data_IF_375695708713
#
_entry.id   IF_375695708713
#
_cell.length_a   1.000
_cell.length_b   1.000
_cell.length_c   1.000
_cell.angle_alpha   90.00
_cell.angle_beta   90.00
_cell.angle_gamma   90.00
#
_symmetry.space_group_name_H-M   'P 1'
#
loop_
_entity.id
_entity.type
_entity.pdbx_description
1 polymer ?
#
# COMPACT_ATOMS: atom_id res chain seq x y z
N UNK A 1 -34.72 10.88 52.29
CA UNK A 1 -34.45 11.38 51.00
C UNK A 1 -33.18 11.23 50.13
N UNK A 2 -32.64 9.98 49.71
CA UNK A 2 -31.51 10.00 48.95
C UNK A 2 -31.63 9.68 47.70
N UNK A 3 -31.49 10.99 46.39
CA UNK A 3 -31.47 10.93 45.14
C UNK A 3 -30.50 10.14 44.76
N UNK A 4 -30.39 8.40 43.71
CA UNK A 4 -29.66 8.03 43.11
C UNK A 4 -29.33 8.32 42.09
N UNK A 5 -28.33 8.99 41.43
CA UNK A 5 -27.71 9.37 40.58
C UNK A 5 -26.98 8.19 39.57
N UNK A 6 -28.27 7.63 38.11
CA UNK A 6 -28.38 6.58 37.20
C UNK A 6 -27.17 7.23 36.44
N UNK A 7 -25.59 6.95 36.93
CA UNK A 7 -24.65 7.16 35.82
C UNK A 7 -24.98 6.47 34.60
N UNK A 8 -25.29 7.12 33.57
CA UNK A 8 -25.11 6.63 32.45
C UNK A 8 -23.87 5.99 31.46
N UNK A 9 -23.89 4.25 31.25
CA UNK A 9 -23.27 3.71 30.98
C UNK A 9 -22.72 3.80 29.49
N UNK A 10 -21.98 4.74 28.95
CA UNK A 10 -22.06 5.20 27.37
C UNK A 10 -21.78 3.60 26.93
N UNK A 11 -22.99 3.17 25.80
CA UNK A 11 -22.83 2.27 25.27
C UNK A 11 -21.65 2.38 23.77
N UNK A 12 -20.44 2.11 23.92
CA UNK A 12 -19.60 1.72 23.59
C UNK A 12 -19.81 0.88 22.36
N UNK A 13 -20.74 1.34 21.47
CA UNK A 13 -21.20 0.39 20.27
C UNK A 13 -19.23 -0.15 19.99
N UNK A 14 -20.01 -1.76 19.77
CA UNK A 14 -18.83 -2.95 19.74
C UNK A 14 -18.42 -2.25 17.77
N UNK A 15 -17.18 -2.15 18.04
CA UNK A 15 -16.46 -1.25 16.57
C UNK A 15 -16.70 -2.87 15.67
N UNK A 16 -16.97 -2.79 14.95
CA UNK A 16 -17.24 -4.05 13.84
C UNK A 16 -15.66 -3.96 13.17
N UNK A 17 -15.26 -5.13 13.26
CA UNK A 17 -13.81 -5.35 12.70
C UNK A 17 -14.00 -5.34 10.94
N UNK A 18 -13.10 -4.27 10.17
CA UNK A 18 -13.14 -3.57 8.95
C UNK A 18 -13.16 -5.25 7.98
N UNK A 19 -13.64 -5.44 6.97
CA UNK A 19 -13.84 -6.40 5.98
C UNK A 19 -12.41 -6.23 5.37
N UNK A 20 -11.28 -7.04 4.80
CA UNK A 20 -10.38 -6.86 3.89
C UNK A 20 -9.99 -7.86 2.76
N UNK A 21 -10.30 -7.56 1.45
CA UNK A 21 -10.56 -8.06 0.71
C UNK A 21 -8.93 -8.27 0.09
N UNK A 22 -8.15 -8.96 0.35
CA UNK A 22 -7.08 -9.18 -0.71
C UNK A 22 -7.06 -10.55 -1.70
N UNK A 23 -6.60 -9.17 -2.59
CA UNK A 23 -6.93 -9.83 -4.31
C UNK A 23 -5.82 -11.09 -4.49
N UNK A 24 -6.55 -11.71 -5.24
CA UNK A 24 -5.37 -12.88 -5.61
C UNK A 24 -5.89 -13.67 -6.95
N UNK A 25 -4.37 -13.23 -7.81
CA UNK A 25 -4.63 -14.06 -9.48
C UNK A 25 -3.43 -14.74 -9.55
N UNK A 26 -3.20 -16.02 -10.31
CA UNK A 26 -1.86 -16.29 -11.21
C UNK A 26 -0.87 -15.37 -10.82
N UNK A 27 0.27 -16.10 -10.19
CA UNK A 27 1.44 -15.34 -10.04
C UNK A 27 1.50 -14.13 -8.63
N UNK A 28 0.26 -13.95 -7.99
CA UNK A 28 0.62 -13.17 -6.89
C UNK A 28 1.10 -14.28 -5.80
N UNK A 29 2.28 -14.19 -4.87
CA UNK A 29 2.87 -14.84 -3.70
C UNK A 29 3.07 -14.02 -2.57
N UNK A 30 2.73 -13.12 -2.63
CA UNK A 30 2.76 -12.04 -1.07
C UNK A 30 0.98 -12.00 -0.47
N UNK A 31 0.49 -13.12 -1.68
CA UNK A 31 -1.06 -13.03 -0.67
C UNK A 31 -1.26 -12.92 0.49
N UNK A 32 -0.68 -14.13 1.24
CA UNK A 32 -0.84 -15.04 2.59
C UNK A 32 -0.09 -14.48 3.49
N UNK A 33 1.13 -13.39 3.31
CA UNK A 33 2.00 -12.90 4.02
C UNK A 33 1.04 -10.84 4.69
N UNK A 34 0.38 -10.56 3.19
CA UNK A 34 0.08 -9.24 3.64
C UNK A 34 -1.41 -9.77 4.11
N UNK A 35 -2.37 -11.03 3.91
CA UNK A 35 -3.31 -11.12 4.70
C UNK A 35 -3.39 -11.53 6.43
N UNK A 36 -2.10 -12.33 6.30
CA UNK A 36 -1.44 -12.31 8.13
C UNK A 36 -1.23 -11.41 8.56
N UNK A 37 -0.88 -10.09 7.94
CA UNK A 37 -0.25 -8.81 8.52
C UNK A 37 -1.50 -8.07 8.61
N UNK A 38 -2.92 -8.01 8.08
CA UNK A 38 -4.07 -7.79 7.83
C UNK A 38 -4.92 -7.94 9.39
N UNK A 39 -4.85 -9.55 9.55
CA UNK A 39 -5.05 -10.19 10.50
C UNK A 39 -4.58 -9.87 11.98
N UNK A 40 -3.13 -9.54 11.96
CA UNK A 40 -2.82 -9.35 13.60
C UNK A 40 -3.18 -7.68 13.48
N UNK A 41 -3.00 -7.02 12.49
CA UNK A 41 -4.18 -5.30 12.56
C UNK A 41 -5.43 -5.57 13.21
N UNK A 42 -6.32 -6.60 13.03
CA UNK A 42 -7.43 -7.13 13.77
C UNK A 42 -8.28 -6.69 12.61
N UNK A 43 -7.98 -6.76 11.14
CA UNK A 43 -9.18 -6.47 9.90
C UNK A 43 -9.85 -8.08 10.43
N UNK A 44 -11.06 -8.25 9.15
CA UNK A 44 -11.46 -9.30 9.13
C UNK A 44 -11.22 -9.86 7.37
N UNK A 45 -9.87 -10.41 7.23
CA UNK A 45 -9.77 -10.87 6.08
C UNK A 45 -10.47 -11.85 5.46
N UNK A 46 -10.16 -11.73 4.29
CA UNK A 46 -10.37 -12.14 3.02
C UNK A 46 -9.62 -12.88 1.66
N UNK A 47 -9.28 -13.80 1.37
CA UNK A 47 -8.31 -14.38 0.14
C UNK A 47 -9.14 -14.06 -0.52
N UNK A 48 -9.48 -13.23 -1.85
CA UNK A 48 -10.61 -13.17 -2.91
C UNK A 48 -9.79 -13.39 -4.10
N UNK A 49 -10.26 -14.63 -4.98
CA UNK A 49 -9.63 -14.61 -6.64
C UNK A 49 -10.98 -13.32 -7.47
N UNK A 50 -9.54 -12.64 -8.54
CA UNK A 50 -10.49 -12.01 -9.50
C UNK A 50 -11.42 -12.14 -10.11
N UNK A 51 -11.50 -13.99 -10.28
CA UNK A 51 -12.43 -14.45 -10.80
C UNK A 51 -13.81 -14.16 -10.34
N UNK A 52 -14.09 -14.62 -8.73
CA UNK A 52 -15.47 -14.04 -8.23
C UNK A 52 -15.59 -12.83 -7.58
N UNK A 53 -15.24 -11.95 -8.20
CA UNK A 53 -15.02 -10.51 -8.32
C UNK A 53 -16.16 -10.45 -9.56
N UNK A 54 -15.67 -11.08 -10.68
CA UNK A 54 -15.59 -10.84 -12.35
C UNK A 54 -17.25 -11.59 -11.97
N UNK A 55 -17.29 -12.93 -11.68
CA UNK A 55 -18.28 -13.64 -11.70
C UNK A 55 -19.54 -12.89 -10.74
N UNK A 56 -19.47 -12.09 -10.06
CA UNK A 56 -20.19 -11.71 -9.31
C UNK A 56 -20.61 -12.09 -7.78
N UNK A 57 -19.58 -13.18 -7.51
CA UNK A 57 -19.78 -14.48 -6.43
C UNK A 57 -19.28 -13.51 -4.85
N UNK A 58 -18.34 -12.50 -5.31
CA UNK A 58 -17.79 -11.59 -4.26
C UNK A 58 -18.10 -10.10 -4.84
N UNK A 59 -18.75 -9.21 -4.19
CA UNK A 59 -18.25 -7.74 -4.81
C UNK A 59 -17.70 -6.84 -3.61
N UNK A 60 -16.99 -5.56 -4.06
CA UNK A 60 -15.94 -4.99 -3.36
C UNK A 60 -16.99 -3.83 -2.57
N UNK A 61 -18.03 -4.10 -2.93
CA UNK A 61 -18.93 -3.21 -2.24
C UNK A 61 -18.97 -3.68 -0.27
N UNK A 62 -18.62 -5.03 -0.29
CA UNK A 62 -19.02 -6.12 0.83
C UNK A 62 -17.65 -5.75 1.75
N UNK A 63 -16.60 -4.96 1.53
CA UNK A 63 -15.42 -4.69 1.85
C UNK A 63 -15.13 -3.20 2.24
N UNK A 64 -14.62 -2.35 3.14
CA UNK A 64 -13.95 -1.50 3.77
C UNK A 64 -12.19 -1.41 3.21
N UNK A 65 -11.60 -2.31 3.19
CA UNK A 65 -10.19 -2.27 2.55
C UNK A 65 -10.37 -3.20 1.17
N UNK A 66 -9.44 -2.86 0.20
CA UNK A 66 -9.09 -3.66 -0.87
C UNK A 66 -7.61 -3.40 -1.02
N UNK A 67 -6.73 -4.86 -0.85
CA UNK A 67 -5.39 -4.91 -1.05
C UNK A 67 -4.99 -5.50 -1.93
N UNK A 68 -4.03 -4.91 -3.37
CA UNK A 68 -3.40 -5.62 -4.25
C UNK A 68 -2.03 -6.25 -3.82
N UNK A 69 -1.74 -7.20 -3.58
CA UNK A 69 -0.32 -7.82 -3.17
C UNK A 69 1.28 -7.58 -3.97
N UNK A 70 1.67 -7.95 -3.70
CA UNK A 70 3.27 -7.90 -4.55
C UNK A 70 3.12 -9.60 -4.87
N UNK A 71 4.19 -9.82 -6.14
CA UNK A 71 4.33 -10.82 -6.15
C UNK A 71 4.36 -10.74 -8.15
N UNK A 72 4.34 -11.32 -8.87
CA UNK A 72 4.61 -11.55 -10.20
C UNK A 72 3.35 -12.04 -10.89
N UNK A 73 2.27 -10.85 -11.01
CA UNK A 73 0.58 -11.07 -11.45
C UNK A 73 0.77 -11.58 -12.97
N UNK A 74 0.40 -12.90 -13.64
CA UNK A 74 0.34 -13.51 -14.94
C UNK A 74 1.79 -13.25 -15.07
N UNK A 75 2.96 -13.84 -14.35
CA UNK A 75 4.74 -13.86 -14.40
C UNK A 75 5.09 -12.78 -14.79
N UNK A 76 4.44 -11.74 -15.02
CA UNK A 76 4.69 -10.27 -15.37
C UNK A 76 4.99 -10.10 -17.05
N UNK A 77 4.13 -11.06 -17.21
CA UNK A 77 4.56 -10.94 -18.78
C UNK A 77 3.88 -9.46 -19.28
N UNK A 78 4.58 -8.87 -20.47
CA UNK A 78 4.49 -7.91 -21.36
C UNK A 78 5.54 -6.52 -20.03
N UNK A 79 5.04 -7.46 -19.16
CA UNK A 79 5.79 -5.91 -18.09
C UNK A 79 4.90 -5.93 -16.80
N UNK A 80 5.28 -5.72 -15.70
CA UNK A 80 4.82 -6.13 -14.29
C UNK A 80 3.37 -5.54 -14.08
N UNK A 81 2.38 -5.79 -13.57
CA UNK A 81 1.42 -5.58 -13.08
C UNK A 81 0.27 -5.27 -14.59
N UNK A 82 0.82 -5.36 -15.71
CA UNK A 82 0.04 -5.16 -16.96
C UNK A 82 -1.23 -5.68 -17.11
N UNK A 83 -1.23 -7.02 -17.32
CA UNK A 83 -2.10 -8.00 -17.22
C UNK A 83 -3.16 -7.71 -15.92
N UNK A 84 -3.18 -7.89 -15.26
CA UNK A 84 -4.09 -7.53 -14.12
C UNK A 84 -4.55 -6.25 -14.34
N UNK A 85 -3.89 -5.11 -14.44
CA UNK A 85 -4.05 -3.66 -14.29
C UNK A 85 -5.15 -3.79 -15.85
N UNK A 86 -5.13 -4.61 -16.60
CA UNK A 86 -6.30 -4.55 -18.01
C UNK A 86 -7.32 -4.62 -17.44
N UNK A 87 -6.77 -6.31 -16.68
CA UNK A 87 -8.67 -6.88 -16.23
C UNK A 87 -9.13 -6.30 -15.51
N UNK A 88 -8.83 -5.19 -14.52
CA UNK A 88 -9.31 -4.89 -13.25
C UNK A 88 -9.62 -2.92 -13.70
N UNK A 89 -9.12 -2.94 -15.29
CA UNK A 89 -9.93 -1.68 -15.87
C UNK A 89 -10.85 -2.48 -16.83
N UNK A 90 -11.24 -3.41 -17.33
CA UNK A 90 -11.94 -3.84 -18.67
C UNK A 90 -13.00 -4.05 -17.88
N UNK A 91 -13.31 -5.48 -16.76
CA UNK A 91 -13.91 -6.17 -15.91
C UNK A 91 -14.58 -5.48 -14.45
N UNK A 92 -13.53 -4.66 -13.73
CA UNK A 92 -14.13 -4.28 -13.15
C UNK A 92 -14.37 -2.95 -12.70
N UNK A 93 -13.89 -2.08 -13.14
CA UNK A 93 -14.00 -0.40 -13.61
C UNK A 93 -14.99 -0.19 -12.78
N UNK A 94 -15.76 -0.39 -12.97
CA UNK A 94 -17.07 0.21 -12.24
C UNK A 94 -16.99 0.04 -10.83
N UNK A 95 -16.73 -1.77 -10.62
CA UNK A 95 -16.96 -1.79 -9.24
C UNK A 95 -15.76 -1.16 -8.26
N UNK A 96 -14.61 -1.05 -9.12
CA UNK A 96 -13.43 -0.10 -8.13
C UNK A 96 -13.67 1.27 -7.93
N UNK A 97 -14.23 1.79 -9.25
CA UNK A 97 -14.90 3.41 -8.94
C UNK A 97 -15.74 3.52 -7.80
N UNK A 98 -17.03 2.54 -7.93
CA UNK A 98 -17.94 2.66 -7.10
C UNK A 98 -17.56 2.54 -5.54
N UNK A 99 -16.50 1.49 -5.62
CA UNK A 99 -15.85 1.51 -4.25
C UNK A 99 -14.79 2.67 -3.78
N UNK A 100 -13.70 3.10 -4.45
CA UNK A 100 -13.20 4.23 -4.11
C UNK A 100 -13.87 5.62 -4.15
N UNK A 101 -14.83 6.26 -5.21
CA UNK A 101 -15.43 7.37 -5.56
C UNK A 101 -16.95 7.71 -4.10
N UNK A 102 -17.66 6.62 -4.34
CA UNK A 102 -18.77 6.69 -3.21
C UNK A 102 -18.57 6.49 -2.27
N UNK A 103 -18.49 5.01 -1.86
CA UNK A 103 -17.97 4.28 -0.75
C UNK A 103 -17.00 4.86 -0.06
N UNK A 104 -15.44 5.84 -0.66
CA UNK A 104 -14.24 5.91 0.31
C UNK A 104 -13.51 4.92 0.65
N UNK A 105 -13.74 3.70 0.22
CA UNK A 105 -12.87 2.23 0.14
C UNK A 105 -11.95 2.90 0.31
N UNK A 106 -10.58 2.15 1.07
CA UNK A 106 -8.98 2.50 1.41
C UNK A 106 -8.73 1.11 0.07
N UNK A 107 -7.66 1.80 -0.19
CA UNK A 107 -7.21 0.66 -1.17
C UNK A 107 -5.04 0.89 -1.26
N UNK A 108 -4.62 -0.52 -0.89
CA UNK A 108 -3.19 -0.62 -0.33
C UNK A 108 -2.65 -1.43 -1.82
N UNK A 109 -1.65 -0.69 -2.38
CA UNK A 109 -0.77 -1.52 -3.29
C UNK A 109 0.58 -1.86 -2.92
N UNK A 110 1.05 -3.22 -2.85
CA UNK A 110 2.33 -3.36 -2.82
C UNK A 110 3.60 -4.06 -3.40
N UNK A 111 4.51 -3.19 -4.01
CA UNK A 111 5.21 -3.91 -5.01
C UNK A 111 4.71 -4.15 -6.56
N UNK A 112 4.45 -5.45 -6.91
CA UNK A 112 3.55 -5.79 -7.76
C UNK A 112 2.06 -5.05 -7.79
N UNK A 113 1.64 -4.79 -6.86
CA UNK A 113 0.23 -3.82 -6.35
C UNK A 113 0.45 -2.69 -6.86
N UNK A 114 1.56 -2.03 -6.25
CA UNK A 114 1.71 -0.58 -6.28
C UNK A 114 2.10 -0.06 -7.84
N UNK A 115 2.29 -1.30 -8.70
CA UNK A 115 2.70 -1.56 -10.14
C UNK A 115 1.50 -1.39 -10.87
N UNK A 116 0.81 -2.09 -10.57
CA UNK A 116 -0.99 -2.48 -11.00
C UNK A 116 -1.65 -1.12 -10.53
N UNK A 117 -1.71 -0.64 -9.63
CA UNK A 117 -2.50 0.63 -9.36
C UNK A 117 -1.84 2.10 -10.10
N UNK A 118 -0.68 2.28 -10.41
CA UNK A 118 -0.23 2.94 -11.24
C UNK A 118 -0.46 2.67 -12.79
N UNK A 119 -0.72 1.21 -13.30
CA UNK A 119 -1.09 1.10 -14.64
C UNK A 119 -2.77 1.42 -15.01
N UNK A 120 -3.50 0.93 -13.60
CA UNK A 120 -4.60 1.15 -13.70
C UNK A 120 -5.56 2.82 -13.88
N UNK A 121 -4.14 4.15 -13.58
CA UNK A 121 -4.51 4.90 -13.51
C UNK A 121 -5.11 5.87 -11.76
N UNK A 122 -5.27 4.32 -10.93
CA UNK A 122 -5.63 5.08 -9.73
C UNK A 122 -4.28 5.95 -8.61
N UNK A 123 -3.28 5.71 -9.09
CA UNK A 123 -2.30 6.54 -9.05
C UNK A 123 -1.53 7.20 -9.81
N UNK A 124 -1.75 8.65 -9.56
CA UNK A 124 -1.25 9.09 -8.54
C UNK A 124 -2.52 10.11 -8.17
N UNK A 125 -3.46 10.38 -9.41
CA UNK A 125 -4.40 11.23 -9.35
C UNK A 125 -5.75 10.61 -9.28
N UNK A 126 -6.11 9.30 -8.92
CA UNK A 126 -7.35 8.31 -8.43
C UNK A 126 -8.42 8.61 -10.08
N UNK A 127 -7.53 8.66 -11.34
CA UNK A 127 -8.57 8.73 -12.49
C UNK A 127 -8.23 7.51 -13.33
N UNK A 128 -8.93 6.06 -13.18
CA UNK A 128 -9.22 4.80 -14.05
C UNK A 128 -8.81 5.06 -15.01
N UNK A 129 -8.08 4.18 -15.86
CA UNK A 129 -7.85 4.51 -17.61
C UNK A 129 -7.03 5.42 -17.91
N UNK A 130 -6.42 6.58 -16.93
CA UNK A 130 -5.38 7.58 -16.98
C UNK A 130 -3.98 7.06 -16.78
N UNK A 131 -3.09 6.79 -17.39
CA UNK A 131 -1.78 6.34 -16.75
C UNK A 131 -0.94 7.61 -16.85
N UNK A 132 -0.72 8.43 -15.57
CA UNK A 132 0.25 9.44 -15.46
C UNK A 132 1.74 9.56 -14.57
N UNK A 133 2.16 8.25 -14.29
CA UNK A 133 2.95 7.81 -13.75
C UNK A 133 3.46 6.70 -14.23
N UNK A 134 4.67 6.30 -13.93
CA UNK A 134 4.86 4.50 -14.26
C UNK A 134 6.11 4.29 -13.24
N UNK A 135 5.98 2.82 -13.49
CA UNK A 135 7.02 2.11 -12.58
C UNK A 135 8.18 1.34 -13.73
N UNK A 136 9.16 1.43 -13.74
CA UNK A 136 9.94 1.31 -14.29
C UNK A 136 10.96 0.43 -14.47
N UNK A 137 12.21 -0.17 -15.33
CA UNK A 137 12.97 -1.33 -14.97
C UNK A 137 14.22 -0.28 -13.99
N UNK A 138 14.77 -1.05 -13.22
CA UNK A 138 15.89 -0.61 -11.93
C UNK A 138 16.84 -0.20 -12.99
N UNK A 139 17.18 0.83 -12.40
CA UNK A 139 18.63 1.31 -13.29
C UNK A 139 19.63 1.31 -13.25
N UNK A 140 19.79 0.00 -12.31
CA UNK A 140 21.09 -0.85 -12.11
C UNK A 140 20.91 -2.48 -13.04
N UNK A 141 19.79 -2.41 -14.03
CA UNK A 141 19.69 -3.79 -14.82
C UNK A 141 19.47 -5.04 -13.97
N UNK A 142 19.09 -4.71 -12.86
CA UNK A 142 18.94 -6.12 -12.20
C UNK A 142 17.81 -6.34 -11.14
N UNK A 143 17.51 -7.46 -10.57
CA UNK A 143 16.38 -7.67 -9.56
C UNK A 143 17.19 -7.49 -8.36
N UNK A 144 16.52 -6.11 -7.23
CA UNK A 144 17.31 -5.73 -6.27
C UNK A 144 16.64 -6.22 -5.34
N UNK A 145 17.12 -6.96 -4.27
CA UNK A 145 16.81 -7.66 -3.23
C UNK A 145 17.63 -7.40 -1.90
N UNK A 146 16.82 -6.32 -0.98
CA UNK A 146 17.79 -6.07 -0.13
C UNK A 146 17.10 -5.18 0.89
N UNK A 147 17.45 -4.67 1.77
CA UNK A 147 16.80 -3.79 2.87
C UNK A 147 16.87 -1.87 2.83
N UNK A 148 15.99 -1.54 2.70
CA UNK A 148 15.69 -0.08 2.38
C UNK A 148 15.83 0.82 3.59
N UNK A 149 16.20 1.98 3.60
CA UNK A 149 15.70 2.53 4.83
C UNK A 149 14.61 4.05 4.04
N UNK A 150 13.75 3.90 4.42
CA UNK A 150 12.13 4.92 3.89
C UNK A 150 12.62 6.14 5.05
N UNK A 151 12.56 7.33 4.17
CA UNK A 151 11.57 8.32 5.03
C UNK A 151 10.17 8.51 4.92
N UNK A 152 9.43 8.51 5.96
CA UNK A 152 7.81 9.19 6.38
C UNK A 152 8.28 9.88 5.92
N UNK A 153 7.24 11.17 4.76
CA UNK A 153 7.00 12.84 4.25
C UNK A 153 5.85 13.25 5.79
N UNK A 154 6.73 13.91 5.86
CA UNK A 154 5.50 14.88 7.12
C UNK A 154 4.60 15.72 5.80
N UNK A 155 3.27 15.47 6.78
CA UNK A 155 2.04 16.12 6.30
C UNK A 155 2.12 15.63 5.09
N UNK A 156 2.35 14.34 4.41
CA UNK A 156 1.93 13.75 3.05
C UNK A 156 -0.07 13.43 3.20
N UNK A 157 -0.42 12.95 1.90
CA UNK A 157 -1.82 13.09 1.93
C UNK A 157 -2.47 11.95 2.11
N UNK A 158 -1.72 10.94 2.79
CA UNK A 158 -2.76 9.55 3.23
C UNK A 158 -3.02 9.36 4.48
N UNK A 159 -4.41 9.86 4.46
CA UNK A 159 -5.40 9.75 5.24
C UNK A 159 -5.31 8.95 6.81
N UNK A 160 -5.08 7.46 5.88
CA UNK A 160 -4.75 6.29 7.21
C UNK A 160 -3.20 6.73 7.85
N UNK A 161 -2.61 7.14 7.62
CA UNK A 161 -0.64 7.17 8.20
C UNK A 161 -0.95 8.47 8.86
N UNK A 162 -1.90 9.08 9.04
CA UNK A 162 -1.73 10.12 9.99
C UNK A 162 -0.99 10.09 10.58
N UNK A 163 -0.10 10.77 11.89
CA UNK A 163 1.20 11.23 12.92
C UNK A 163 2.07 9.73 12.59
N UNK A 164 1.91 8.97 11.35
CA UNK A 164 3.00 8.09 10.83
C UNK A 164 4.17 9.18 10.65
N UNK A 165 5.35 8.95 11.16
CA UNK A 165 6.56 9.85 10.70
C UNK A 165 7.88 9.08 11.08
N UNK A 166 8.90 9.92 10.56
CA UNK A 166 10.63 9.38 11.20
C UNK A 166 10.67 8.64 10.11
N UNK A 167 11.76 7.18 10.34
CA UNK A 167 12.62 6.78 9.51
C UNK A 167 12.49 5.09 9.19
N UNK A 168 11.91 4.43 8.37
CA UNK A 168 11.21 2.66 8.70
C UNK A 168 12.43 2.16 7.80
N UNK A 169 12.52 0.78 7.79
CA UNK A 169 13.20 -0.28 6.93
C UNK A 169 12.30 -1.31 6.76
N UNK A 170 12.55 -1.40 5.53
CA UNK A 170 11.65 -2.72 4.83
C UNK A 170 12.66 -2.94 3.85
N UNK A 171 12.16 -4.48 3.17
CA UNK A 171 12.95 -5.11 2.08
C UNK A 171 12.10 -4.83 0.81
N UNK A 172 12.86 -4.52 -0.12
CA UNK A 172 12.59 -4.15 -1.46
C UNK A 172 12.62 -5.61 -2.31
N UNK A 173 12.15 -6.23 -3.65
CA UNK A 173 11.82 -7.33 -4.07
C UNK A 173 11.57 -6.94 -5.19
N UNK A 174 12.35 -6.48 -6.50
CA UNK A 174 11.73 -6.18 -8.12
C UNK A 174 12.59 -5.73 -8.76
N UNK A 175 12.73 -6.09 -10.05
CA UNK A 175 13.08 -5.75 -11.28
C UNK A 175 12.39 -4.27 -12.03
N UNK A 176 11.46 -3.79 -11.69
CA UNK A 176 10.67 -3.05 -12.23
C UNK A 176 10.14 -1.80 -11.00
N UNK A 177 11.10 -1.26 -10.50
CA UNK A 177 10.83 -0.15 -9.36
C UNK A 177 10.86 1.24 -9.48
N UNK A 178 11.36 1.75 -10.31
CA UNK A 178 11.94 2.89 -10.61
C UNK A 178 10.15 3.61 -10.75
N UNK A 179 10.39 4.45 -9.97
CA UNK A 179 9.16 5.29 -10.03
C UNK A 179 9.51 6.76 -11.17
N UNK A 180 8.92 6.79 -12.47
CA UNK A 180 8.71 7.91 -13.25
C UNK A 180 7.55 8.26 -13.31
N UNK A 181 7.62 9.63 -13.46
CA UNK A 181 6.44 10.49 -13.83
C UNK A 181 6.84 11.95 -15.03
N UNK A 182 6.52 12.54 -15.74
CA UNK A 182 6.63 13.79 -16.95
C UNK A 182 6.78 14.66 -15.79
N UNK A 183 7.40 15.51 -15.88
CA UNK A 183 7.94 17.01 -15.14
C UNK A 183 6.62 17.63 -14.69
N UNK A 184 5.49 17.86 -15.58
CA UNK A 184 4.19 18.31 -15.00
C UNK A 184 3.57 17.70 -13.89
N UNK A 185 3.59 16.24 -14.23
CA UNK A 185 2.90 15.17 -12.88
C UNK A 185 3.72 14.82 -12.20
N UNK A 186 4.81 15.12 -12.07
CA UNK A 186 6.07 14.91 -10.81
C UNK A 186 5.71 16.06 -10.23
N UNK A 187 6.09 17.73 -10.44
CA UNK A 187 5.58 18.87 -9.76
C UNK A 187 4.37 18.73 -9.01
N UNK A 188 3.46 18.33 -9.68
CA UNK A 188 1.88 17.98 -9.24
C UNK A 188 1.91 16.86 -8.11
N UNK A 189 2.53 16.22 -8.14
CA UNK A 189 2.53 15.32 -7.13
C UNK A 189 3.13 15.82 -6.03
N UNK A 190 4.15 16.27 -5.87
CA UNK A 190 5.16 16.83 -4.85
C UNK A 190 4.14 18.16 -4.45
N UNK A 191 3.66 19.06 -5.26
CA UNK A 191 2.54 19.93 -5.13
C UNK A 191 1.61 19.70 -4.15
N UNK A 192 1.06 18.38 -4.40
CA UNK A 192 -0.20 17.84 -3.36
C UNK A 192 0.59 17.11 -2.49
N UNK A 193 1.81 16.99 -1.82
CA UNK A 193 2.11 16.23 -1.46
C UNK A 193 1.63 14.83 -1.19
N UNK A 194 1.72 14.17 -2.05
CA UNK A 194 1.25 12.55 -3.02
C UNK A 194 2.22 11.65 -2.40
N UNK A 195 3.53 12.21 -2.45
CA UNK A 195 4.52 11.67 -1.64
C UNK A 195 4.37 11.03 -0.25
N UNK A 196 4.53 9.69 0.20
CA UNK A 196 4.22 9.28 1.26
C UNK A 196 5.81 8.69 1.68
N UNK A 197 6.49 7.84 1.22
CA UNK A 197 7.71 7.54 1.12
C UNK A 197 8.80 7.89 0.16
N UNK A 198 10.44 8.20 0.86
CA UNK A 198 11.07 8.06 0.17
C UNK A 198 12.43 7.15 0.45
N UNK A 199 13.28 6.88 -0.31
CA UNK A 199 13.84 6.20 -0.02
C UNK A 199 15.45 7.40 0.59
N UNK A 200 16.02 6.92 1.95
CA UNK A 200 16.74 7.86 2.42
C UNK A 200 18.05 7.21 3.01
N UNK A 201 19.14 7.80 3.14
CA UNK A 201 20.33 7.18 4.27
C UNK A 201 19.95 7.52 5.33
N UNK A 202 20.98 6.57 5.96
CA UNK A 202 20.70 6.30 7.80
C UNK A 202 20.63 6.87 8.58
N UNK A 203 20.78 8.74 8.22
CA UNK A 203 20.04 9.83 8.83
C UNK A 203 18.65 9.95 8.25
N UNK A 204 18.19 9.85 7.32
CA UNK A 204 16.39 9.76 7.11
C UNK A 204 16.60 11.37 5.90
N UNK A 205 17.54 11.87 5.08
CA UNK A 205 18.01 12.01 4.23
C UNK A 205 17.72 11.57 3.12
N UNK A 206 16.78 11.73 2.61
CA UNK A 206 16.16 11.50 1.16
C UNK A 206 17.37 11.50 0.00
N UNK A 207 17.55 10.57 -0.94
CA UNK A 207 18.57 10.06 -1.86
C UNK A 207 18.80 9.88 -2.96
N UNK A 208 19.02 10.33 -4.21
CA UNK A 208 19.64 9.48 -5.64
C UNK A 208 20.72 8.57 -5.52
N UNK A 209 21.31 8.41 -4.47
CA UNK A 209 22.39 7.34 -4.26
C UNK A 209 22.35 6.06 -4.55
N UNK A 210 22.68 5.34 -5.26
CA UNK A 210 22.34 3.83 -5.07
C UNK A 210 23.57 3.13 -4.26
N UNK A 211 23.36 2.68 -3.71
CA UNK A 211 22.55 1.57 -3.75
C UNK A 211 21.06 2.09 -2.59
N UNK A 212 21.23 3.04 -1.97
CA UNK A 212 20.17 3.42 -0.82
C UNK A 212 18.93 4.07 -1.47
N UNK A 213 19.05 4.47 -2.64
CA UNK A 213 18.16 4.12 -3.72
C UNK A 213 17.97 3.23 -4.51
N UNK A 214 17.37 2.11 -4.73
CA UNK A 214 17.99 0.87 -5.09
C UNK A 214 17.90 0.64 -6.74
N UNK A 215 16.35 1.47 -7.16
CA UNK A 215 15.49 1.57 -8.47
C UNK A 215 15.94 2.93 -9.36
N UNK A 216 16.54 4.02 -8.96
CA UNK A 216 16.87 5.36 -9.57
C UNK A 216 15.50 6.00 -9.55
N UNK A 217 14.53 5.72 -8.85
CA UNK A 217 13.57 6.51 -8.27
C UNK A 217 13.91 7.68 -8.87
N UNK A 218 13.10 8.62 -9.48
CA UNK A 218 12.66 10.30 -9.32
C UNK A 218 12.71 10.71 -7.97
N UNK A 219 13.41 12.08 -7.54
CA UNK A 219 13.22 12.72 -6.51
C UNK A 219 13.00 11.40 -4.91
N UNK A 220 13.79 10.15 -5.03
CA UNK A 220 13.75 8.95 -3.88
C UNK A 220 12.92 8.50 -3.91
N UNK A 221 11.32 8.69 -4.57
CA UNK A 221 9.61 8.03 -4.61
C UNK A 221 10.30 7.15 -4.23
N UNK A 222 9.80 6.41 -3.25
CA UNK A 222 9.88 4.90 -2.98
C UNK A 222 8.03 4.23 -2.56
N UNK A 223 6.86 5.60 -2.28
CA UNK A 223 5.69 5.28 -2.22
C UNK A 223 4.67 6.56 -2.76
N UNK A 224 3.73 6.11 -3.16
CA UNK A 224 2.30 7.91 -2.99
C UNK A 224 1.22 7.40 -3.10
N UNK A 225 0.28 8.54 -2.52
CA UNK A 225 -1.00 8.24 -1.90
C UNK A 225 -1.87 8.86 -3.82
N UNK A 226 -3.04 8.52 -4.12
CA UNK A 226 -3.97 9.77 -4.48
C UNK A 226 -4.16 10.98 -4.15
N UNK A 227 -4.87 12.07 -4.58
CA UNK A 227 -5.50 13.24 -4.46
C UNK A 227 -6.25 12.82 -3.07
N UNK A 228 -7.29 11.96 -2.89
CA UNK A 228 -7.81 11.67 -1.60
C UNK A 228 -7.11 11.50 -0.68
N UNK A 229 -6.02 10.66 -0.73
CA UNK A 229 -5.38 10.91 0.54
C UNK A 229 -5.73 8.61 0.94
N UNK A 230 -6.70 7.76 0.25
CA UNK A 230 -7.05 6.73 0.38
C UNK A 230 -6.26 5.15 -0.33
N UNK A 231 -5.86 6.02 -1.29
CA UNK A 231 -5.32 5.12 -2.16
C UNK A 231 -3.47 5.30 -1.81
N UNK A 232 -2.89 4.42 -1.18
CA UNK A 232 -1.45 4.38 -1.32
C UNK A 232 -0.84 2.68 -1.92
N UNK A 233 0.40 3.18 -2.61
CA UNK A 233 1.03 2.37 -3.22
C UNK A 233 2.60 2.57 -2.82
N UNK A 234 3.15 1.41 -2.31
CA UNK A 234 4.73 1.56 -2.65
C UNK A 234 5.18 -0.17 -2.61
N UNK A 235 6.57 0.25 -3.16
CA UNK A 235 7.65 -0.77 -3.57
C UNK A 235 8.27 -1.41 -2.54
N UNK A 236 8.42 -0.95 -1.27
CA UNK A 236 9.06 -1.79 -0.21
C UNK A 236 7.80 -2.62 0.63
N UNK A 237 7.79 -3.85 1.09
CA UNK A 237 7.84 -4.90 1.22
C UNK A 237 6.95 -4.52 2.78
N UNK A 238 5.96 -3.75 3.91
CA UNK A 238 5.34 -4.06 5.16
C UNK A 238 5.42 -4.92 6.20
N UNK A 239 4.77 -6.41 5.16
CA UNK A 239 4.47 -7.48 5.20
C UNK A 239 5.66 -8.41 5.48
N UNK A 240 6.48 -7.93 5.18
CA UNK A 240 7.68 -8.75 5.34
C UNK A 240 8.71 -8.26 6.80
N UNK A 241 7.89 -6.81 7.77
CA UNK A 241 8.73 -6.69 8.78
C UNK A 241 7.35 -6.56 10.12
N UNK A 242 6.54 -7.51 10.20
CA UNK A 242 5.48 -7.29 11.25
C UNK A 242 5.93 -8.34 12.08
N UNK A 243 7.47 -8.89 11.80
CA UNK A 243 8.12 -9.72 13.53
C UNK A 243 9.03 -9.39 14.00
N UNK A 244 9.88 -9.32 14.36
CA UNK A 244 11.35 -8.77 14.43
C UNK A 244 12.10 -9.91 14.25
N UNK A 245 11.73 -11.41 14.18
CA UNK A 245 12.45 -12.22 13.50
C UNK A 245 12.73 -12.29 11.63
N UNK A 246 11.90 -11.39 11.49
CA UNK A 246 11.75 -11.05 9.76
C UNK A 246 13.10 -10.50 9.44
N UNK A 247 13.77 -9.37 10.43
CA UNK A 247 14.81 -8.89 10.19
C UNK A 247 15.90 -9.66 10.16
N UNK A 248 17.65 -9.55 9.23
CA UNK A 248 18.31 -10.27 9.26
C UNK A 248 19.43 -10.32 10.64
N UNK A 249 18.96 -9.23 11.44
CA UNK A 249 20.25 -8.67 12.31
C UNK A 249 19.24 -8.38 13.15
N UNK A 250 18.20 -9.58 13.52
CA UNK A 250 17.02 -9.32 14.82
C UNK A 250 17.91 -10.16 16.18
N UNK A 251 18.75 -10.66 16.20
CA UNK A 251 20.30 -11.25 16.99
C UNK A 251 21.06 -10.17 17.66
N UNK A 252 21.53 -9.75 16.84
CA UNK A 252 22.44 -8.45 17.12
C UNK A 252 21.49 -6.98 17.86
N UNK A 253 20.76 -6.69 17.34
CA UNK A 253 19.72 -5.56 17.70
C UNK A 253 18.74 -5.95 18.14
N UNK A 254 19.38 -5.62 19.84
CA UNK A 254 18.05 -6.01 21.13
C UNK A 254 16.79 -5.11 21.32
N UNK A 255 16.62 -3.43 20.66
CA UNK A 255 15.40 -2.99 20.57
C UNK A 255 15.40 -2.93 19.55
N UNK A 256 14.78 -4.00 18.30
CA UNK A 256 13.98 -3.75 17.15
C UNK A 256 12.73 -4.19 17.12
N UNK A 257 12.42 -3.46 16.73
CA UNK A 257 10.35 -3.17 16.57
C UNK A 257 10.16 -3.43 15.41
N UNK A 258 9.51 -4.20 15.45
CA UNK A 258 8.84 -4.68 13.72
C UNK A 258 8.23 -3.30 13.25
N UNK A 259 8.65 -3.17 12.24
CA UNK A 259 8.23 -1.43 11.49
C UNK A 259 7.52 -1.56 10.61
N UNK A 260 7.12 -2.82 9.70
CA UNK A 260 5.71 -2.96 8.95
C UNK A 260 4.61 -2.78 9.73
N UNK A 261 4.39 -3.44 10.65
CA UNK A 261 3.12 -3.41 11.13
C UNK A 261 1.77 -2.15 11.27
N UNK A 262 2.74 -1.35 11.67
CA UNK A 262 1.61 -0.20 11.98
C UNK A 262 1.09 0.48 11.01
N UNK A 263 1.44 -0.32 9.40
CA UNK A 263 0.53 0.53 8.01
C UNK A 263 -0.66 -0.24 8.33
N UNK A 264 -0.81 -1.47 8.13
CA UNK A 264 -1.81 -2.38 8.41
C UNK A 264 -2.88 -1.94 9.97
N UNK A 265 -2.26 -1.81 11.01
CA UNK A 265 -3.00 -1.22 12.08
C UNK A 265 -3.67 0.16 11.99
N UNK A 266 -3.10 1.16 11.08
CA UNK A 266 -3.80 2.38 10.76
C UNK A 266 -4.51 2.45 9.94
N UNK A 267 -4.38 1.20 8.91
CA UNK A 267 -5.39 1.30 8.16
C UNK A 267 -6.80 1.17 8.33
N UNK A 268 -6.60 -0.11 9.53
CA UNK A 268 -7.43 -1.17 9.72
C UNK A 268 -8.57 -0.12 10.70
N UNK A 269 -7.50 0.74 12.05
CA UNK A 269 -8.19 1.78 12.56
C UNK A 269 -8.75 2.85 11.92
N UNK A 270 -8.56 3.64 11.20
CA UNK A 270 -9.15 4.39 9.92
C UNK A 270 -10.25 3.80 9.67
N UNK A 271 -10.43 3.13 8.75
CA UNK A 271 -11.33 1.79 8.52
C UNK A 271 -12.60 1.62 9.26
N UNK A 272 -12.06 0.95 10.72
CA UNK A 272 -13.55 1.07 11.37
C UNK A 272 -13.86 1.91 12.50
N UNK A 273 -13.92 3.54 11.67
CA UNK A 273 -14.38 4.52 12.25
C UNK A 273 -15.19 5.32 10.96
N UNK A 274 -15.06 4.30 9.98
CA UNK A 274 -15.68 5.00 8.37
C UNK A 274 -17.30 4.53 8.61
#
# INVERSE_FOLDING_TARGET
MASAVKGDVLNMGRRTKPSVCVLKTDGINCDRETLHAFDLAGGKTQLVHINELRSGERRLESYEILVIPGGFSYGDDVASGKILALELNSYLGDQINEFVQRRKGLVLGVCNGFQVLVRTGLLPFGTMGEMQSTLSHNDSGHFECRWVNLKVEDNNACVFLEGMNGTVSYQVAHGEGKFFARQPELKRIEAEKLVVFRYCDTLGNPTQEYPLNPNGSLNAIAGVTDSTGRILGLMPHPERFIRRTQHPNWRRMQDLEPQGLPIFEKMVSYASQM
#
